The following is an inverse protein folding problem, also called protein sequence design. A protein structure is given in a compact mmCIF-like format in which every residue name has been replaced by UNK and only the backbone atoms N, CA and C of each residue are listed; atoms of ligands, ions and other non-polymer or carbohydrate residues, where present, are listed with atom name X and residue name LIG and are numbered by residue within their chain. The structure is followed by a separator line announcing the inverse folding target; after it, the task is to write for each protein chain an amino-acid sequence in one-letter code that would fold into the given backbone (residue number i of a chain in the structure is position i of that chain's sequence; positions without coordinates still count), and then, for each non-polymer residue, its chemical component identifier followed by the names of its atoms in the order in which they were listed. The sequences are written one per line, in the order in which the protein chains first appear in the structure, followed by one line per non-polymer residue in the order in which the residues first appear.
data_IF_172435275576
#
_entry.id   IF_172435275576
#
_cell.length_a   1.000
_cell.length_b   1.000
_cell.length_c   1.000
_cell.angle_alpha   90.00
_cell.angle_beta   90.00
_cell.angle_gamma   90.00
#
_symmetry.space_group_name_H-M   'P 1'
#
loop_
_entity.id
_entity.type
_entity.pdbx_description
1 polymer ?
#
# COMPACT_ATOMS: atom_id res chain seq x y z
N UNK A 1 10.35 7.40 3.74
CA UNK A 1 10.00 6.55 3.30
C UNK A 1 10.02 5.14 4.22
N UNK A 2 9.19 4.59 4.66
CA UNK A 2 8.65 3.23 5.44
C UNK A 2 7.12 2.98 4.61
N UNK A 3 7.21 1.47 5.05
CA UNK A 3 6.54 0.86 4.89
C UNK A 3 5.92 -0.10 6.26
N UNK A 4 4.82 0.36 6.28
CA UNK A 4 3.87 0.10 7.66
C UNK A 4 3.42 -1.21 7.99
N UNK A 5 3.26 -1.83 9.10
CA UNK A 5 2.58 -3.01 9.35
C UNK A 5 1.73 -3.36 8.10
N UNK A 6 1.46 -4.81 8.24
CA UNK A 6 0.13 -5.12 7.01
C UNK A 6 0.21 -4.67 6.05
N UNK A 7 1.10 -3.70 5.65
CA UNK A 7 1.07 -3.19 4.11
C UNK A 7 1.30 -4.44 3.03
N UNK A 8 0.70 -4.12 1.64
CA UNK A 8 0.78 -5.14 0.79
C UNK A 8 0.85 -4.17 -0.15
N UNK A 9 2.26 -4.56 -0.71
CA UNK A 9 3.08 -4.20 -2.39
C UNK A 9 2.52 -5.34 -3.10
N UNK A 10 1.62 -4.69 -4.55
CA UNK A 10 1.22 -6.28 -5.18
C UNK A 10 2.84 -6.13 -6.59
N UNK A 11 2.58 -7.39 -7.15
CA UNK A 11 3.95 -7.42 -8.17
C UNK A 11 4.00 -5.82 -9.24
N UNK A 12 5.46 -5.34 -9.32
CA UNK A 12 5.77 -4.36 -10.44
C UNK A 12 5.02 -2.92 -9.90
N UNK A 13 4.81 -2.73 -8.48
CA UNK A 13 4.57 -1.53 -8.05
C UNK A 13 5.84 -0.47 -8.10
N UNK A 14 5.72 0.62 -8.40
CA UNK A 14 7.33 1.55 -7.98
C UNK A 14 6.98 2.51 -7.33
N UNK A 15 7.67 2.14 -6.00
CA UNK A 15 7.38 3.24 -5.23
C UNK A 15 8.69 4.51 -5.23
N UNK A 16 8.38 5.81 -5.44
CA UNK A 16 9.68 6.70 -5.93
C UNK A 16 9.68 7.36 -4.02
N UNK A 17 10.75 8.23 -3.90
CA UNK A 17 11.03 9.42 -3.06
C UNK A 17 9.82 10.12 -2.67
N UNK A 18 9.26 9.45 -1.30
CA UNK A 18 8.29 10.30 -0.57
C UNK A 18 6.95 9.22 -0.77
N UNK A 19 6.86 8.12 -1.07
CA UNK A 19 6.11 7.11 -0.98
C UNK A 19 5.97 6.61 0.40
N UNK A 20 5.65 7.11 1.26
CA UNK A 20 5.60 6.87 2.76
C UNK A 20 4.05 5.77 2.68
N UNK A 21 3.84 4.14 2.91
CA UNK A 21 2.72 3.61 2.82
C UNK A 21 2.61 2.93 4.24
N UNK A 22 1.42 3.85 4.70
CA UNK A 22 0.97 3.36 6.06
C UNK A 22 0.43 2.36 6.51
N UNK A 23 0.28 1.97 7.34
CA UNK A 23 -0.26 0.18 8.29
C UNK A 23 -1.48 0.18 7.51
N UNK A 24 -1.48 -1.22 7.01
CA UNK A 24 -2.66 -2.02 6.96
C UNK A 24 -2.76 -1.26 5.06
N UNK A 25 -1.99 -0.67 4.26
CA UNK A 25 -2.44 0.25 3.12
C UNK A 25 -1.96 -0.79 1.93
N UNK A 26 -2.81 -0.91 0.72
CA UNK A 26 -2.72 -1.46 -0.37
C UNK A 26 -2.29 -0.97 -1.71
N UNK A 27 -0.83 -1.29 -2.14
CA UNK A 27 -0.34 -0.53 -3.52
C UNK A 27 -1.12 -1.82 -4.52
N UNK A 28 -1.56 -1.50 -5.58
CA UNK A 28 -2.07 -2.26 -6.59
C UNK A 28 -0.91 -2.34 -8.04
N UNK A 29 -0.65 -3.82 -8.86
CA UNK A 29 0.13 -4.40 -9.22
C UNK A 29 0.56 -2.78 -10.23
N UNK A 30 1.58 -2.60 -11.02
CA UNK A 30 2.29 -1.76 -11.88
C UNK A 30 1.26 -0.30 -11.50
N UNK A 31 1.38 0.03 -10.41
CA UNK A 31 0.94 1.17 -9.39
C UNK A 31 2.85 2.17 -9.85
N UNK A 32 2.33 3.74 -9.94
CA UNK A 32 3.73 4.06 -9.36
C UNK A 32 3.06 4.97 -8.49
N UNK A 33 3.84 4.90 -7.06
CA UNK A 33 3.58 6.04 -6.28
C UNK A 33 4.45 6.91 -5.63
N UNK A 34 4.30 7.99 -5.85
CA UNK A 34 4.93 9.30 -5.26
C UNK A 34 5.03 9.95 -4.20
N UNK A 35 3.75 9.84 -3.46
CA UNK A 35 2.95 11.17 -2.53
C UNK A 35 2.78 9.59 -1.75
N UNK A 36 2.86 9.89 -0.02
CA UNK A 36 2.18 9.13 0.99
C UNK A 36 0.65 8.21 1.05
N UNK A 37 0.67 7.20 1.31
CA UNK A 37 -0.45 6.59 1.17
C UNK A 37 -1.11 6.39 2.75
N UNK A 38 -2.39 6.97 3.01
CA UNK A 38 -3.20 7.11 4.08
C UNK A 38 -3.16 5.13 4.47
N UNK A 39 -2.88 5.02 5.89
CA UNK A 39 -3.56 3.49 6.68
C UNK A 39 -4.63 2.94 5.83
N UNK A 40 -4.68 2.04 5.43
CA UNK A 40 -5.70 1.12 5.60
C UNK A 40 -6.35 1.56 3.62
N UNK A 41 -5.72 2.41 3.03
CA UNK A 41 -6.06 3.11 1.66
C UNK A 41 -5.79 2.01 0.91
N UNK A 42 -6.68 1.35 -0.08
CA UNK A 42 -6.41 0.47 -1.53
C UNK A 42 -5.69 1.83 -2.32
N UNK A 43 -4.79 1.94 -3.22
CA UNK A 43 -4.44 2.57 -3.99
C UNK A 43 -4.03 1.97 -5.68
N UNK A 44 -4.38 1.68 -6.39
CA UNK A 44 -4.07 1.41 -7.95
C UNK A 44 -3.70 2.48 -9.19
N UNK A 45 -3.33 1.96 -10.14
CA UNK A 45 -2.90 3.01 -11.96
C UNK A 45 -1.81 3.41 -11.37
N UNK A 46 -1.40 4.13 -12.37
CA UNK A 46 -0.09 4.65 -12.73
C UNK A 46 0.25 6.38 -11.75
N UNK A 47 -0.95 6.74 -11.07
CA UNK A 47 -1.02 7.94 -10.19
C UNK A 47 -1.43 8.02 -8.93
N UNK A 48 -0.99 6.17 -8.61
CA UNK A 48 -2.11 5.71 -7.08
C UNK A 48 -3.27 6.29 -6.74
N UNK A 49 -4.18 5.76 -7.62
CA UNK A 49 -5.56 6.77 -6.80
C UNK A 49 -6.15 5.63 -6.31
N UNK A 50 -6.89 6.77 -4.95
CA UNK A 50 -7.34 5.84 -3.90
C UNK A 50 -9.25 4.93 -4.92
N UNK A 51 -8.95 3.47 -4.46
CA UNK A 51 -9.68 2.65 -5.07
C UNK A 51 -10.69 2.11 -4.06
N UNK A 52 -10.37 2.78 -2.66
CA UNK A 52 -11.04 2.28 -1.72
C UNK A 52 -10.62 2.39 -0.48
N UNK A 53 -11.23 1.18 0.59
CA UNK A 53 -10.33 0.99 2.17
C UNK A 53 -10.36 -0.13 2.06
N UNK A 54 -9.63 -0.63 2.88
CA UNK A 54 -9.19 -2.32 3.12
C UNK A 54 -9.96 -2.31 4.69
N UNK A 55 -10.21 -3.70 4.74
CA UNK A 55 -10.95 -3.93 6.23
C UNK A 55 -9.56 -4.17 7.26
N UNK A 56 -10.29 -3.63 8.67
CA UNK A 56 -9.24 -2.84 9.64
C UNK A 56 -8.91 -4.53 10.71
N UNK A 57 -8.02 -4.37 11.42
CA UNK A 57 -7.87 -5.43 12.24
C UNK A 57 -7.38 -6.43 11.74
N UNK A 58 -6.00 -6.75 11.19
CA UNK A 58 -5.53 -7.80 10.42
C UNK A 58 -4.60 -8.29 11.22
N UNK A 59 -4.94 -9.51 11.25
CA UNK A 59 -4.28 -10.69 12.39
C UNK A 59 -3.56 -11.54 11.61
N UNK A 60 -3.08 -11.93 10.62
CA UNK A 60 -2.18 -12.86 9.39
C UNK A 60 -1.28 -13.33 10.29
N UNK A 61 -0.71 -14.58 10.44
CA UNK A 61 0.59 -14.77 10.95
C UNK A 61 1.31 -15.37 9.40
N UNK A 62 2.31 -14.52 9.15
CA UNK A 62 3.58 -15.42 8.39
C UNK A 62 4.66 -16.76 8.62
N UNK A 63 4.67 -17.78 8.63
CA UNK A 63 5.37 -18.84 9.52
C UNK A 63 4.05 -19.74 9.28
N UNK A 64 4.29 -20.83 8.88
CA UNK A 64 3.90 -22.22 8.81
C UNK A 64 4.49 -22.73 10.85
#
# INVERSE_FOLDING_TARGET
MFIGDYAWICSRALLSFGADIGEGAVVGGNSVVSKPVAPYAIVSGPNAEVKGERARNLNYKVGG
#
